data_IF_820714129350
#
_entry.id   IF_820714129350
#
_cell.length_a   1.000
_cell.length_b   1.000
_cell.length_c   1.000
_cell.angle_alpha   90.00
_cell.angle_beta   90.00
_cell.angle_gamma   90.00
#
_symmetry.space_group_name_H-M   'P 1'
#
loop_
_entity.id
_entity.type
_entity.pdbx_description
1 polymer ?
#
# COMPACT_ATOMS: atom_id res chain seq x y z
N UNK A 1 18.12 1.03 8.00
CA UNK A 1 16.28 1.29 7.64
C UNK A 1 16.33 0.13 6.68
N UNK A 2 15.92 -1.07 7.13
CA UNK A 2 15.74 -2.16 5.94
C UNK A 2 14.58 -1.95 4.97
N UNK A 3 13.99 -1.59 4.17
CA UNK A 3 12.71 -1.88 3.02
C UNK A 3 11.93 -3.02 3.18
N UNK A 4 11.13 -3.99 4.22
CA UNK A 4 10.74 -5.00 3.35
C UNK A 4 9.69 -5.02 2.71
N UNK A 5 10.06 -5.20 1.45
CA UNK A 5 9.11 -5.61 -0.33
C UNK A 5 8.24 -6.35 -0.34
N UNK A 6 8.14 -7.54 0.44
CA UNK A 6 7.10 -8.75 0.49
C UNK A 6 5.97 -8.41 1.15
N UNK A 7 6.41 -8.24 2.51
CA UNK A 7 5.47 -8.39 3.54
C UNK A 7 3.72 -7.28 3.76
N UNK A 8 4.11 -5.91 2.46
CA UNK A 8 3.28 -5.50 2.29
C UNK A 8 1.84 -6.14 1.83
N UNK A 9 1.85 -6.93 0.36
CA UNK A 9 0.95 -7.80 0.34
C UNK A 9 -0.25 -8.73 1.51
N UNK A 10 0.48 -8.68 2.11
CA UNK A 10 -0.01 -10.15 3.13
C UNK A 10 -0.69 -9.40 4.00
N UNK A 11 -0.57 -7.97 4.40
CA UNK A 11 -1.22 -7.27 5.29
C UNK A 11 -2.21 -6.68 4.74
N UNK A 12 -2.43 -5.86 3.45
CA UNK A 12 -3.67 -5.38 2.52
C UNK A 12 -4.77 -6.59 3.10
N UNK A 13 -4.44 -7.79 2.31
CA UNK A 13 -5.34 -8.99 2.77
C UNK A 13 -5.84 -9.30 3.99
N UNK A 14 -4.77 -9.09 4.77
CA UNK A 14 -5.13 -9.54 6.82
C UNK A 14 -6.16 -8.26 7.09
N UNK A 15 -6.11 -7.19 6.21
CA UNK A 15 -7.31 -6.16 6.98
C UNK A 15 -8.41 -6.25 6.48
N UNK A 16 -8.33 -7.12 5.50
CA UNK A 16 -10.01 -7.88 5.25
C UNK A 16 -10.37 -8.84 5.91
N UNK A 17 -9.31 -10.11 6.51
CA UNK A 17 -9.90 -11.11 7.15
C UNK A 17 -10.03 -10.92 8.11
N UNK A 18 -10.07 -10.00 8.77
CA UNK A 18 -9.72 -9.45 10.35
C UNK A 18 -11.02 -8.60 10.92
N UNK A 19 -12.11 -8.65 10.18
CA UNK A 19 -13.19 -8.44 10.86
C UNK A 19 -13.78 -7.00 10.50
N UNK A 20 -12.93 -6.38 10.02
CA UNK A 20 -12.88 -4.46 9.65
C UNK A 20 -13.88 -4.26 8.36
N UNK A 21 -14.67 -4.07 8.79
CA UNK A 21 -15.46 -3.68 7.27
C UNK A 21 -15.17 -2.42 6.86
N UNK A 22 -13.72 -2.69 5.91
CA UNK A 22 -13.13 -2.19 4.72
C UNK A 22 -13.97 -1.42 3.57
N UNK A 23 -14.01 -0.87 3.05
CA UNK A 23 -14.77 -0.25 2.08
C UNK A 23 -13.68 -0.28 0.71
N UNK A 24 -13.59 -1.00 -0.08
CA UNK A 24 -12.78 -1.22 -1.14
C UNK A 24 -12.51 0.09 -2.07
N UNK A 25 -13.86 0.59 -2.22
CA UNK A 25 -13.91 2.02 -3.06
C UNK A 25 -12.76 3.21 -2.10
N UNK A 26 -12.46 3.22 -0.93
CA UNK A 26 -11.30 3.55 0.10
C UNK A 26 -10.10 3.26 -0.31
N UNK A 27 -10.16 2.30 -0.71
CA UNK A 27 -8.31 2.21 -1.35
C UNK A 27 -7.99 2.93 -2.18
N UNK A 28 -6.71 3.76 -2.50
CA UNK A 28 -5.70 3.94 -3.64
C UNK A 28 -4.49 3.36 -3.40
N UNK A 29 -3.93 3.16 -4.46
CA UNK A 29 -2.53 3.08 -4.51
C UNK A 29 -1.87 3.65 -5.54
N UNK A 30 -0.50 4.17 -5.01
CA UNK A 30 0.26 4.64 -5.40
C UNK A 30 1.36 3.84 -6.44
N UNK A 31 1.53 4.07 -7.31
CA UNK A 31 3.15 3.02 -8.47
C UNK A 31 4.13 3.86 -8.00
N UNK A 32 5.50 3.76 -7.44
CA UNK A 32 6.92 4.36 -8.07
C UNK A 32 7.40 3.03 -9.12
N UNK A 33 7.38 3.84 -10.43
CA UNK A 33 8.07 3.31 -11.18
C UNK A 33 9.50 3.41 -11.83
N UNK A 34 10.19 2.54 -12.53
CA UNK A 34 11.40 3.05 -13.13
C UNK A 34 11.38 3.41 -14.59
N UNK A 35 12.09 4.21 -15.13
CA UNK A 35 11.50 4.71 -17.01
C UNK A 35 12.05 3.69 -17.50
N UNK A 36 12.43 2.29 -17.18
CA UNK A 36 12.67 0.90 -17.89
C UNK A 36 11.10 0.38 -17.96
N UNK A 37 10.12 0.33 -17.60
CA UNK A 37 9.04 -0.41 -16.86
C UNK A 37 8.11 0.17 -17.59
N UNK A 38 7.32 -0.25 -18.05
CA UNK A 38 5.65 -0.82 -19.22
C UNK A 38 4.80 -0.01 -17.79
N UNK A 39 4.08 0.97 -17.49
CA UNK A 39 3.36 1.21 -16.76
C UNK A 39 2.29 0.51 -16.79
N UNK A 40 1.50 0.06 -17.65
CA UNK A 40 0.37 -0.43 -17.78
C UNK A 40 0.04 -2.18 -17.51
N UNK A 41 1.67 -2.81 -17.79
CA UNK A 41 2.30 -4.02 -17.40
C UNK A 41 2.06 -3.99 -15.79
N UNK A 42 2.94 -3.13 -15.39
CA UNK A 42 3.08 -3.34 -13.57
C UNK A 42 1.95 -3.14 -12.97
N UNK A 43 0.91 -1.71 -13.41
CA UNK A 43 -0.44 -1.93 -13.40
C UNK A 43 -1.03 -2.40 -12.79
N UNK A 44 -1.30 -3.68 -14.46
CA UNK A 44 -2.38 -4.96 -14.12
C UNK A 44 -1.78 -5.41 -13.20
N UNK A 45 -0.18 -5.79 -13.27
CA UNK A 45 0.32 -6.70 -12.22
C UNK A 45 0.10 -6.43 -10.94
N UNK A 46 0.21 -5.36 -10.45
CA UNK A 46 -0.61 -4.89 -9.14
C UNK A 46 -1.77 -5.11 -8.95
N UNK A 47 -2.43 -4.59 -9.68
CA UNK A 47 -4.01 -5.05 -9.42
C UNK A 47 -4.41 -5.86 -9.42
N UNK A 48 -3.51 -7.07 -10.64
CA UNK A 48 -4.19 -8.56 -10.42
C UNK A 48 -3.49 -9.03 -8.66
N UNK A 49 -2.52 -8.85 -8.19
CA UNK A 49 -2.51 -8.81 -6.90
C UNK A 49 -2.76 -8.57 -5.82
N UNK A 50 -2.92 -7.45 -5.86
CA UNK A 50 -3.93 -6.83 -4.46
C UNK A 50 -5.31 -6.66 -4.83
N UNK A 51 -5.98 -7.34 -5.71
CA UNK A 51 -7.30 -7.16 -5.80
C UNK A 51 -7.95 -5.79 -6.30
N UNK A 52 -7.23 -4.68 -6.65
CA UNK A 52 -8.20 -3.61 -6.44
C UNK A 52 -7.52 -2.68 -7.81
N UNK A 53 -9.00 -2.80 -8.39
CA UNK A 53 -9.63 -1.82 -9.77
C UNK A 53 -8.31 -0.81 -9.99
N UNK A 54 -7.81 -0.51 -11.08
CA UNK A 54 -6.83 -0.44 -11.82
C UNK A 54 -7.24 1.39 -11.63
N UNK A 55 -8.57 1.82 -12.12
CA UNK A 55 -9.07 3.34 -11.46
C UNK A 55 -8.74 3.81 -10.24
N UNK A 56 -8.27 2.89 -9.46
CA UNK A 56 -8.04 3.37 -8.11
C UNK A 56 -6.70 3.50 -7.96
N UNK A 57 -5.83 3.68 -8.78
CA UNK A 57 -4.57 3.43 -9.16
C UNK A 57 -4.11 4.97 -9.09
N UNK A 58 -3.53 5.37 -8.66
CA UNK A 58 -3.21 7.18 -8.82
C UNK A 58 -1.69 7.05 -9.71
N UNK A 59 -1.82 8.30 -10.57
CA UNK A 59 -0.49 8.83 -11.40
C UNK A 59 0.54 8.51 -10.79
N UNK A 60 1.35 7.35 -11.30
CA UNK A 60 2.57 6.86 -10.57
C UNK A 60 3.89 7.96 -10.53
N UNK A 61 4.90 7.77 -9.92
CA UNK A 61 5.74 8.50 -9.72
C UNK A 61 6.69 7.65 -10.50
N UNK A 62 7.71 8.52 -11.72
CA UNK A 62 8.64 7.85 -12.42
C UNK A 62 9.97 8.17 -12.00
N UNK A 63 10.75 7.12 -12.22
CA UNK A 63 12.28 7.62 -11.54
C UNK A 63 13.32 7.04 -12.36
N UNK A 64 14.53 7.65 -12.30
CA UNK A 64 15.64 6.64 -13.24
C UNK A 64 16.73 5.84 -11.80
N UNK A 65 16.70 4.72 -12.16
CA UNK A 65 17.60 3.45 -11.78
C UNK A 65 18.92 4.30 -11.90
N UNK A 66 19.48 4.31 -10.79
CA UNK A 66 20.75 4.76 -10.57
C UNK A 66 21.55 2.91 -11.18
N UNK A 67 22.77 3.20 -11.89
CA UNK A 67 23.58 2.21 -13.11
C UNK A 67 23.88 1.06 -11.90
N UNK A 68 23.96 0.85 -10.73
CA UNK A 68 24.26 0.47 -9.72
C UNK A 68 23.25 -0.61 -9.24
N UNK A 69 22.11 -0.21 -9.36
CA UNK A 69 20.64 -1.14 -8.99
C UNK A 69 19.84 -1.73 -9.94
N UNK A 70 20.21 -2.95 -10.42
CA UNK A 70 20.17 -3.47 -11.02
C UNK A 70 19.07 -4.81 -10.85
N UNK A 71 18.12 -4.69 -10.16
CA UNK A 71 16.79 -5.69 -9.89
C UNK A 71 16.92 -6.35 -10.92
N UNK A 72 17.19 -7.54 -11.25
CA UNK A 72 15.97 -8.57 -12.48
C UNK A 72 14.71 -8.44 -11.51
N UNK A 73 14.13 -8.25 -12.45
CA UNK A 73 12.33 -8.47 -11.93
C UNK A 73 11.90 -7.59 -11.14
N UNK A 74 12.11 -6.35 -10.67
CA UNK A 74 11.75 -5.64 -9.80
C UNK A 74 10.57 -4.83 -10.56
N UNK A 75 9.66 -5.07 -10.20
CA UNK A 75 8.06 -4.50 -10.71
C UNK A 75 7.69 -2.99 -10.21
N UNK A 76 8.66 -2.77 -9.53
CA UNK A 76 8.42 -0.97 -9.07
C UNK A 76 8.28 -1.35 -7.04
N UNK A 77 7.87 0.02 -6.79
CA UNK A 77 7.26 0.26 -5.52
C UNK A 77 5.69 0.04 -5.77
N UNK A 78 4.89 -0.62 -4.31
CA UNK A 78 3.74 -0.04 -4.28
C UNK A 78 3.12 0.30 -3.04
N UNK A 79 2.36 1.78 -2.97
CA UNK A 79 2.07 1.48 -1.67
C UNK A 79 0.86 2.01 -1.63
N UNK A 80 0.14 1.52 -0.66
CA UNK A 80 -1.54 1.17 -0.33
C UNK A 80 -1.82 2.01 0.89
N UNK A 81 -2.67 3.23 0.06
CA UNK A 81 -3.40 3.92 1.23
C UNK A 81 -4.95 3.79 1.22
N UNK A 82 -5.59 3.85 2.78
CA UNK A 82 -6.94 3.96 3.44
C UNK A 82 -7.21 4.69 3.39
N UNK A 83 -8.41 5.46 2.96
CA UNK A 83 -8.59 6.84 3.05
C UNK A 83 -9.88 7.13 4.18
N UNK A 84 -10.04 6.77 5.09
CA UNK A 84 -11.27 6.65 6.66
C UNK A 84 -10.95 7.27 7.62
N UNK A 85 -11.29 8.60 7.59
CA UNK A 85 -11.21 9.34 8.52
C UNK A 85 -11.91 8.41 9.79
N UNK A 86 -13.09 8.06 9.93
CA UNK A 86 -13.56 7.28 10.62
C UNK A 86 -12.82 6.06 11.72
N UNK A 87 -12.25 5.14 10.74
CA UNK A 87 -11.54 4.31 10.96
C UNK A 87 -10.21 4.99 11.70
N UNK A 88 -9.81 6.01 11.06
CA UNK A 88 -8.53 6.34 12.20
C UNK A 88 -8.63 7.32 13.43
N UNK A 89 -9.82 7.60 13.10
CA UNK A 89 -10.12 8.16 14.42
C UNK A 89 -10.50 6.96 15.53
N UNK A 90 -11.22 6.19 15.08
CA UNK A 90 -11.46 4.72 15.94
C UNK A 90 -9.87 4.34 16.29
N UNK A 91 -9.26 4.13 15.82
CA UNK A 91 -7.84 3.35 16.23
C UNK A 91 -7.11 4.57 16.81
N UNK A 92 -7.03 6.01 16.72
CA UNK A 92 -6.45 7.00 17.76
C UNK A 92 -7.13 6.62 19.04
N UNK A 93 -8.86 7.27 19.31
CA UNK A 93 -9.31 6.81 20.39
C UNK A 93 -9.07 6.07 20.88
N UNK A 94 -8.79 4.92 20.49
CA UNK A 94 -8.72 3.24 21.36
C UNK A 94 -6.83 3.58 21.53
N UNK A 95 -6.03 3.68 20.94
CA UNK A 95 -4.52 3.61 21.54
C UNK A 95 -4.81 4.88 22.69
N UNK A 96 -5.20 6.39 22.88
CA UNK A 96 -5.24 7.14 23.39
C UNK A 96 -5.75 6.64 25.13
N UNK A 97 -7.35 5.85 24.48
CA UNK A 97 -7.78 5.26 25.62
C UNK A 97 -6.82 3.72 25.84
N UNK A 98 -6.38 2.87 25.82
CA UNK A 98 -4.73 2.24 26.69
C UNK A 98 -3.80 2.99 26.75
N UNK A 99 -3.41 4.14 26.41
CA UNK A 99 -2.52 4.82 26.85
C UNK A 99 -2.69 5.33 28.36
N UNK A 100 -3.90 5.98 28.24
CA UNK A 100 -4.66 6.76 29.41
C UNK A 100 -4.40 5.00 30.90
N UNK A 101 -5.11 4.60 30.66
CA UNK A 101 -4.27 3.14 31.70
C UNK A 101 -3.25 2.99 31.36
N UNK A 102 -2.40 3.03 30.92
CA UNK A 102 -0.74 2.30 31.60
C UNK A 102 0.06 3.46 32.42
N UNK A 103 -0.49 4.78 32.22
CA UNK A 103 -0.08 5.56 33.37
C UNK A 103 -0.57 6.37 34.10
N UNK A 104 -1.47 5.16 34.63
CA UNK A 104 -2.19 4.78 35.82
C UNK A 104 -1.36 3.66 36.72
#
# INVERSE_FOLDING_TARGET
>A
MKFYKQDTVKKVRQLKENGVKTKEEKFRVHLQLHTTHDKKDITSFWSNLLKIPEYQFQKPTITKPMAKMKRRDYKGTCTVRYYDFSLFNEIVGTYEAFFKKIDK
#
